data_IF_621867036302
#
_entry.id   IF_621867036302
#
_cell.length_a   1.000
_cell.length_b   1.000
_cell.length_c   1.000
_cell.angle_alpha   90.00
_cell.angle_beta   90.00
_cell.angle_gamma   90.00
#
_symmetry.space_group_name_H-M   'P 1'
#
loop_
_entity.id
_entity.type
_entity.pdbx_description
1 polymer ?
#
# COMPACT_ATOMS: atom_id res chain seq x y z
N UNK A 1 31.63 -18.39 -0.88
CA UNK A 1 30.95 -17.22 -0.93
C UNK A 1 31.45 -16.24 -1.47
N UNK A 2 32.05 -15.98 -2.68
CA UNK A 2 31.82 -14.61 -2.78
C UNK A 2 31.04 -13.34 -2.31
N UNK A 3 31.89 -12.77 -1.30
CA UNK A 3 31.15 -11.23 -1.23
C UNK A 3 30.73 -10.32 -1.93
N UNK A 4 30.13 -11.13 -2.75
CA UNK A 4 29.56 -9.75 -4.28
C UNK A 4 28.82 -8.13 -3.85
N UNK A 5 30.11 -7.51 -2.79
CA UNK A 5 29.84 -5.97 -2.40
C UNK A 5 29.28 -5.02 -3.79
N UNK A 6 28.88 -5.44 -4.66
CA UNK A 6 28.06 -4.74 -6.04
C UNK A 6 26.69 -4.69 -5.50
N UNK A 7 26.16 -3.40 -5.87
CA UNK A 7 24.73 -3.29 -5.79
C UNK A 7 23.79 -4.03 -6.99
N UNK A 8 22.88 -4.56 -6.68
CA UNK A 8 22.09 -5.70 -7.51
C UNK A 8 21.33 -4.57 -8.74
N UNK A 9 20.93 -3.21 -8.29
CA UNK A 9 20.40 -2.15 -9.14
C UNK A 9 21.74 -1.15 -10.24
N UNK A 10 21.06 -1.37 -11.09
CA UNK A 10 21.76 -0.96 -12.30
C UNK A 10 21.95 0.45 -12.14
N UNK A 11 22.95 1.66 -12.72
CA UNK A 11 23.36 2.86 -12.99
C UNK A 11 22.10 3.19 -13.85
N UNK A 12 21.46 3.04 -14.70
CA UNK A 12 20.28 3.54 -15.07
C UNK A 12 18.81 3.45 -14.32
N UNK A 13 18.89 2.33 -13.64
CA UNK A 13 17.63 2.54 -12.45
C UNK A 13 17.60 2.88 -11.40
N UNK A 14 18.77 3.28 -11.26
CA UNK A 14 19.32 4.30 -10.01
C UNK A 14 18.70 5.92 -10.67
N UNK A 15 18.79 6.40 -11.87
CA UNK A 15 18.71 7.49 -12.27
C UNK A 15 17.32 7.60 -12.50
N UNK A 16 16.53 6.58 -13.02
CA UNK A 16 15.29 6.64 -13.24
C UNK A 16 14.77 6.55 -12.03
N UNK A 17 14.52 5.92 -10.66
CA UNK A 17 14.04 6.12 -9.37
C UNK A 17 14.73 8.02 -8.73
N UNK A 18 15.62 8.11 -8.86
CA UNK A 18 15.77 9.65 -8.77
C UNK A 18 14.94 10.64 -9.36
N UNK A 19 14.57 10.48 -10.78
CA UNK A 19 13.91 11.35 -11.82
C UNK A 19 12.05 10.85 -11.22
N UNK A 20 11.88 9.70 -10.72
CA UNK A 20 11.02 9.50 -10.59
C UNK A 20 10.38 10.26 -8.90
N UNK A 21 11.23 10.08 -8.64
CA UNK A 21 11.17 10.88 -7.21
C UNK A 21 11.21 12.48 -7.52
N UNK A 22 11.95 13.09 -7.90
CA UNK A 22 11.81 14.66 -8.25
C UNK A 22 10.65 14.71 -8.96
N UNK A 23 10.07 13.88 -9.83
CA UNK A 23 8.32 14.18 -10.99
C UNK A 23 7.52 14.24 -9.62
N UNK A 24 7.15 13.05 -8.52
CA UNK A 24 6.21 13.19 -7.07
C UNK A 24 6.61 14.85 -6.51
N UNK A 25 7.81 14.90 -6.33
CA UNK A 25 7.81 16.16 -5.72
C UNK A 25 7.51 17.39 -6.15
N UNK A 26 7.80 17.62 -7.81
CA UNK A 26 7.41 18.24 -8.30
C UNK A 26 5.65 18.39 -8.80
N UNK A 27 5.10 17.42 -8.79
CA UNK A 27 3.16 17.23 -8.90
C UNK A 27 3.05 17.96 -7.67
N UNK A 28 3.47 17.83 -6.18
CA UNK A 28 2.75 17.75 -4.96
C UNK A 28 3.12 19.50 -5.01
N UNK A 29 4.41 19.74 -5.46
CA UNK A 29 4.28 20.92 -5.02
C UNK A 29 3.89 22.04 -5.83
N UNK A 30 3.49 21.56 -7.14
CA UNK A 30 2.33 22.60 -8.20
C UNK A 30 0.77 22.54 -7.42
N UNK A 31 0.94 21.67 -6.90
CA UNK A 31 -0.60 21.45 -6.01
C UNK A 31 -0.62 22.45 -4.76
N UNK A 32 0.72 23.49 -4.16
CA UNK A 32 0.57 23.68 -3.40
C UNK A 32 0.71 22.09 -2.02
N UNK A 33 1.13 20.98 -1.73
CA UNK A 33 0.96 19.86 -1.02
C UNK A 33 2.38 19.91 -0.07
N UNK A 34 2.48 20.53 0.90
CA UNK A 34 3.71 20.35 1.58
C UNK A 34 4.31 18.82 2.48
N UNK A 35 5.66 19.06 1.46
CA UNK A 35 6.34 17.75 1.99
C UNK A 35 6.10 17.90 3.57
N UNK A 36 5.96 16.42 4.20
CA UNK A 36 6.52 16.37 5.47
C UNK A 36 7.49 15.24 6.07
N UNK A 37 7.96 15.42 7.05
CA UNK A 37 8.82 14.22 7.88
C UNK A 37 8.29 13.98 8.93
N UNK A 38 7.75 12.49 9.66
CA UNK A 38 7.64 12.18 10.54
C UNK A 38 8.52 10.66 10.99
N UNK A 39 8.60 10.69 12.94
CA UNK A 39 9.59 9.95 12.97
C UNK A 39 9.16 8.42 12.67
N UNK A 40 10.24 7.74 12.12
CA UNK A 40 10.65 6.32 11.50
C UNK A 40 10.19 5.73 13.02
N UNK A 41 10.62 5.66 13.97
CA UNK A 41 11.01 4.93 14.94
C UNK A 41 9.23 5.73 16.60
N UNK A 42 8.56 4.75 16.58
CA UNK A 42 7.50 4.69 17.59
C UNK A 42 7.55 4.40 19.07
N UNK A 43 7.37 4.77 20.10
CA UNK A 43 6.86 3.60 20.81
C UNK A 43 5.81 2.85 21.19
N UNK A 44 5.01 3.04 20.41
CA UNK A 44 3.71 1.89 20.33
C UNK A 44 3.62 1.59 18.51
N UNK A 45 3.24 0.00 18.12
CA UNK A 45 3.40 -0.64 17.07
C UNK A 45 1.56 0.09 16.47
N UNK A 46 1.35 0.04 15.30
CA UNK A 46 0.39 0.53 14.67
C UNK A 46 -0.62 -0.66 14.61
N UNK A 47 -1.77 -0.33 14.81
CA UNK A 47 -3.17 -1.33 15.41
C UNK A 47 -3.95 -2.29 14.14
N UNK A 48 -2.93 -2.31 12.82
CA UNK A 48 -3.45 -2.86 11.63
C UNK A 48 -3.11 -4.03 11.94
N UNK A 49 -4.53 -5.33 11.93
CA UNK A 49 -4.04 -6.27 12.43
C UNK A 49 -3.26 -7.36 11.46
N UNK A 50 -2.95 -7.26 10.37
CA UNK A 50 -2.21 -7.81 9.14
C UNK A 50 -0.74 -7.42 8.93
N UNK A 51 -0.33 -6.28 9.57
CA UNK A 51 0.83 -5.52 9.79
C UNK A 51 1.72 -5.56 10.46
N UNK A 52 3.12 -6.50 10.51
CA UNK A 52 3.88 -6.64 11.63
C UNK A 52 4.86 -5.99 11.91
N UNK A 53 5.21 -4.99 12.91
CA UNK A 53 6.02 -4.27 12.68
C UNK A 53 7.77 -4.71 13.36
N UNK A 54 8.65 -3.94 12.90
CA UNK A 54 9.71 -4.49 13.32
C UNK A 54 10.34 -4.26 15.22
N UNK A 55 10.84 -4.71 15.26
CA UNK A 55 10.69 -4.20 17.32
C UNK A 55 12.46 -3.75 17.32
N UNK A 56 12.91 -2.82 18.29
CA UNK A 56 14.58 -2.68 18.01
C UNK A 56 14.04 -2.60 19.65
N UNK A 57 15.57 -2.24 20.46
CA UNK A 57 15.50 -1.86 21.63
C UNK A 57 16.32 -0.58 21.77
N UNK A 58 15.32 0.47 22.23
CA UNK A 58 16.26 1.70 22.94
C UNK A 58 16.56 1.72 24.60
N UNK A 59 17.78 2.01 24.18
CA UNK A 59 18.64 1.69 26.19
C UNK A 59 18.95 3.19 26.01
N UNK A 60 18.57 3.96 26.97
CA UNK A 60 18.74 5.58 26.97
C UNK A 60 19.95 5.78 28.08
N UNK A 61 21.02 6.78 27.67
CA UNK A 61 21.75 6.92 28.56
C UNK A 61 21.71 7.41 29.70
N UNK A 62 22.09 6.63 30.45
CA UNK A 62 21.84 6.76 32.22
C UNK A 62 21.08 6.39 32.88
N UNK A 63 19.62 5.93 31.92
CA UNK A 63 18.58 5.42 32.64
C UNK A 63 18.27 3.14 32.13
N UNK A 64 17.87 3.00 33.28
CA UNK A 64 16.73 1.77 33.09
C UNK A 64 15.37 2.27 33.59
N UNK A 65 14.33 1.41 32.88
CA UNK A 65 14.88 -0.08 31.96
C UNK A 65 15.06 0.61 30.17
N UNK A 66 15.35 -0.57 29.63
CA UNK A 66 15.34 -0.99 28.25
C UNK A 66 13.72 -0.58 27.87
N UNK A 67 13.81 -0.07 26.65
CA UNK A 67 12.37 0.22 25.71
C UNK A 67 12.26 0.07 25.10
N UNK A 68 11.13 -0.79 24.21
CA UNK A 68 10.59 -1.45 23.01
C UNK A 68 10.20 -0.14 21.82
N UNK A 69 11.10 -0.32 20.86
CA UNK A 69 10.16 0.71 20.02
C UNK A 69 10.09 -0.10 18.66
N UNK A 70 9.32 0.68 17.83
CA UNK A 70 8.78 -0.48 16.36
C UNK A 70 9.43 0.89 15.60
N UNK A 71 9.51 0.13 14.25
CA UNK A 71 9.66 0.88 13.01
C UNK A 71 8.61 1.07 12.04
N UNK A 72 8.02 1.79 11.83
CA UNK A 72 6.96 2.47 10.99
C UNK A 72 6.46 1.27 9.98
N UNK A 73 5.21 0.95 9.94
CA UNK A 73 4.62 -0.16 8.74
C UNK A 73 3.97 1.24 7.60
N UNK A 74 4.03 2.42 8.11
CA UNK A 74 3.35 3.47 7.44
C UNK A 74 3.44 4.91 7.81
N UNK A 75 3.88 5.86 7.44
CA UNK A 75 4.36 7.02 8.04
C UNK A 75 2.35 7.95 9.03
N UNK A 76 1.48 7.18 8.44
CA UNK A 76 -0.06 7.50 8.89
C UNK A 76 -0.32 8.14 10.16
N UNK A 77 0.53 7.40 11.17
CA UNK A 77 -0.27 7.97 12.64
C UNK A 77 0.38 9.27 12.79
N UNK A 78 1.76 9.13 12.16
CA UNK A 78 2.87 10.61 11.95
C UNK A 78 2.25 11.74 11.32
N UNK A 79 1.79 11.21 10.21
CA UNK A 79 0.99 12.47 9.16
C UNK A 79 -0.35 12.66 10.13
N UNK A 80 -1.49 11.55 10.17
CA UNK A 80 -2.73 12.03 11.10
C UNK A 80 -2.95 13.14 12.70
N UNK A 81 -1.71 12.92 12.86
CA UNK A 81 -1.27 13.82 14.10
C UNK A 81 -0.96 15.39 13.71
N UNK A 82 -0.32 15.73 12.52
CA UNK A 82 0.05 16.64 11.69
C UNK A 82 -1.49 16.92 11.20
N UNK A 83 -2.29 16.63 10.73
CA UNK A 83 -3.56 16.83 10.47
C UNK A 83 -4.53 17.24 11.57
N UNK A 84 -4.21 16.41 12.50
CA UNK A 84 -4.78 17.08 13.53
C UNK A 84 -4.27 18.56 14.38
N UNK A 85 -3.26 18.91 13.86
CA UNK A 85 -2.51 19.99 14.07
C UNK A 85 -2.29 21.26 12.81
N UNK A 86 -3.85 21.40 12.01
CA UNK A 86 -4.12 22.14 10.93
C UNK A 86 -2.82 22.16 10.24
N UNK A 87 -2.22 21.44 9.50
CA UNK A 87 -1.27 21.39 8.92
C UNK A 87 -1.52 21.11 7.42
N UNK A 88 -2.76 21.20 7.08
CA UNK A 88 -3.48 21.19 6.17
C UNK A 88 -3.24 19.60 4.84
N UNK A 89 -2.94 20.29 3.67
CA UNK A 89 -2.36 19.24 2.50
C UNK A 89 -0.56 18.74 2.70
N UNK A 90 -1.24 17.65 2.93
CA UNK A 90 0.72 17.11 3.18
C UNK A 90 0.57 15.74 2.71
N UNK A 91 2.23 15.81 2.30
CA UNK A 91 2.67 14.15 1.77
C UNK A 91 4.18 14.01 2.19
N UNK A 92 4.27 12.56 2.25
CA UNK A 92 5.55 11.96 2.83
C UNK A 92 6.17 11.30 1.71
N UNK A 93 7.45 11.05 1.72
CA UNK A 93 7.98 9.73 1.10
C UNK A 93 9.02 9.24 1.93
N UNK A 94 8.64 8.51 2.50
CA UNK A 94 9.16 8.02 3.41
C UNK A 94 10.12 6.19 3.58
N UNK A 95 10.69 5.98 4.52
CA UNK A 95 10.69 4.71 4.59
C UNK A 95 10.14 3.55 5.78
N UNK A 96 9.51 2.48 5.09
CA UNK A 96 8.54 1.48 5.88
C UNK A 96 9.18 0.36 5.68
N UNK A 97 8.58 -0.28 6.90
CA UNK A 97 9.04 -2.02 7.23
C UNK A 97 7.84 -2.53 7.92
N UNK A 98 8.08 -3.65 6.99
CA UNK A 98 6.93 -4.51 7.30
C UNK A 98 7.69 -5.51 7.74
N UNK A 99 7.75 -6.56 8.87
CA UNK A 99 8.09 -7.80 9.23
C UNK A 99 7.51 -8.75 8.59
N UNK A 100 8.01 -10.38 8.19
CA UNK A 100 7.30 -11.13 7.53
C UNK A 100 7.13 -10.75 5.72
N UNK A 101 7.14 -9.72 5.64
CA UNK A 101 6.86 -9.46 4.09
C UNK A 101 8.03 -9.65 3.19
N UNK A 102 8.56 -10.84 2.43
CA UNK A 102 9.35 -11.11 1.76
C UNK A 102 8.47 -11.62 0.69
N UNK A 103 9.31 -11.71 -0.71
CA UNK A 103 8.80 -12.33 -1.89
C UNK A 103 9.03 -11.28 -3.34
N UNK A 104 8.99 -11.45 -4.44
CA UNK A 104 8.93 -11.14 -5.86
C UNK A 104 8.90 -9.48 -5.75
N UNK A 105 7.32 -9.09 -5.15
CA UNK A 105 7.02 -7.63 -5.56
C UNK A 105 6.73 -7.47 -4.01
N UNK A 106 7.54 -7.93 -3.06
CA UNK A 106 7.67 -7.70 -1.68
C UNK A 106 8.93 -7.25 -1.01
N UNK A 107 9.20 -6.39 -0.04
CA UNK A 107 10.18 -6.35 0.51
C UNK A 107 10.32 -5.81 1.85
N UNK A 108 10.63 -6.03 3.13
CA UNK A 108 10.88 -6.12 4.21
C UNK A 108 10.97 -4.39 4.78
N UNK A 109 11.83 -4.08 3.89
CA UNK A 109 12.05 -2.26 3.73
C UNK A 109 11.56 -2.07 2.15
N UNK A 110 10.86 -0.64 2.14
CA UNK A 110 10.53 -0.38 1.11
C UNK A 110 10.37 1.08 1.19
N UNK A 111 10.46 1.71 -0.01
CA UNK A 111 10.17 3.56 0.01
C UNK A 111 8.33 3.65 -0.08
N UNK A 112 7.32 4.30 0.61
CA UNK A 112 6.19 4.49 0.33
C UNK A 112 5.90 5.95 0.10
N UNK A 113 5.09 6.33 -0.86
CA UNK A 113 4.43 7.56 -0.98
C UNK A 113 3.04 7.76 -0.19
N UNK A 114 2.91 8.38 0.53
CA UNK A 114 1.40 9.08 1.40
C UNK A 114 0.86 10.07 1.05
N UNK A 115 -0.07 10.70 1.83
CA UNK A 115 -0.21 11.99 1.30
C UNK A 115 -2.04 12.10 1.51
N UNK A 116 -2.48 13.22 2.12
CA UNK A 116 -3.87 13.68 2.95
C UNK A 116 -4.10 14.63 2.45
N UNK A 117 -5.14 15.20 1.68
CA UNK A 117 -5.76 16.41 1.12
C UNK A 117 -7.34 16.07 1.71
N UNK A 118 -7.50 17.09 2.67
CA UNK A 118 -8.04 17.44 3.86
C UNK A 118 -9.66 18.16 3.27
N UNK A 119 -9.07 18.43 2.18
CA UNK A 119 -10.53 19.67 1.82
C UNK A 119 -10.68 18.95 -0.03
N UNK A 120 -10.70 18.26 -0.12
CA UNK A 120 -10.79 16.66 -1.33
C UNK A 120 -12.30 15.90 -1.38
N UNK A 121 -12.72 16.18 -1.89
CA UNK A 121 -13.76 14.65 -2.43
C UNK A 121 -12.99 13.53 -2.51
N UNK A 122 -13.71 12.42 -1.94
CA UNK A 122 -13.16 11.17 -2.43
C UNK A 122 -12.89 10.67 -4.42
N UNK A 123 -14.05 11.76 -4.93
CA UNK A 123 -14.11 11.58 -6.61
C UNK A 123 -12.93 12.60 -7.08
N UNK A 124 -12.31 13.53 -6.17
CA UNK A 124 -10.95 14.85 -6.63
C UNK A 124 -10.05 13.76 -6.09
N UNK A 125 -9.95 12.97 -4.97
CA UNK A 125 -8.78 12.02 -4.76
C UNK A 125 -8.74 11.33 -5.97
N UNK A 126 -9.74 10.53 -6.26
CA UNK A 126 -8.96 9.65 -7.42
C UNK A 126 -8.87 9.96 -8.78
N UNK A 127 -9.23 11.67 -8.95
CA UNK A 127 -8.72 12.51 -10.00
C UNK A 127 -7.44 12.50 -9.87
N UNK A 128 -6.71 13.16 -8.66
CA UNK A 128 -5.38 13.39 -8.42
C UNK A 128 -4.60 12.10 -8.31
N UNK A 129 -4.63 10.78 -8.07
CA UNK A 129 -4.06 9.63 -8.07
C UNK A 129 -3.84 9.22 -9.81
N UNK A 130 -5.17 9.51 -10.38
CA UNK A 130 -5.23 9.29 -11.50
C UNK A 130 -4.15 10.38 -12.59
N UNK A 131 -4.03 11.71 -12.14
CA UNK A 131 -2.82 12.23 -12.72
C UNK A 131 -1.58 12.18 -12.69
N UNK A 132 -1.53 11.57 -11.13
CA UNK A 132 -0.29 11.53 -10.75
C UNK A 132 0.66 10.15 -11.31
N UNK A 133 -0.10 9.31 -10.97
CA UNK A 133 0.00 7.94 -12.10
C UNK A 133 0.57 8.20 -13.69
N UNK A 134 -0.52 9.43 -14.19
CA UNK A 134 0.05 9.26 -15.60
C UNK A 134 1.54 10.27 -15.32
N UNK A 135 1.73 11.27 -14.96
CA UNK A 135 2.73 11.94 -14.70
C UNK A 135 4.52 11.06 -14.30
N UNK A 136 4.04 10.05 -13.51
CA UNK A 136 5.37 9.13 -12.83
C UNK A 136 5.38 8.32 -13.85
N UNK A 137 4.51 7.37 -13.90
CA UNK A 137 4.84 6.08 -15.17
C UNK A 137 4.42 6.11 -16.63
N UNK A 138 3.79 7.48 -16.67
CA UNK A 138 3.05 7.38 -18.42
C UNK A 138 1.96 6.23 -18.44
N UNK A 139 1.33 5.97 -17.46
CA UNK A 139 -0.10 5.63 -18.05
C UNK A 139 -1.22 6.48 -18.33
N UNK A 140 -2.31 6.18 -19.77
CA UNK A 140 -3.06 6.55 -19.21
C UNK A 140 -4.23 7.18 -18.35
N UNK A 141 -5.11 8.01 -18.63
CA UNK A 141 -6.13 8.12 -17.85
C UNK A 141 -6.92 6.63 -16.95
N UNK A 142 -6.94 6.51 -15.99
CA UNK A 142 -7.33 5.86 -15.08
C UNK A 142 -8.77 5.35 -15.20
N UNK A 143 -9.03 4.23 -15.33
CA UNK A 143 -10.51 3.62 -16.10
C UNK A 143 -11.33 3.44 -14.17
N UNK A 144 -12.67 4.17 -13.93
CA UNK A 144 -12.92 3.45 -12.72
C UNK A 144 -14.01 2.72 -12.78
N UNK A 145 -13.75 1.48 -11.85
CA UNK A 145 -14.82 0.78 -11.84
C UNK A 145 -15.00 0.92 -10.46
N UNK A 146 -16.55 0.37 -9.98
CA UNK A 146 -17.43 -0.57 -8.98
C UNK A 146 -16.98 -1.71 -8.86
N UNK A 147 -16.47 -2.26 -7.20
CA UNK A 147 -15.95 -3.32 -6.81
C UNK A 147 -17.60 -4.07 -7.37
N UNK A 148 -18.77 -3.84 -6.52
CA UNK A 148 -19.44 -4.66 -6.97
C UNK A 148 -19.94 -5.12 -8.68
N UNK A 149 -19.63 -3.67 -9.84
CA UNK A 149 -19.71 -4.19 -10.89
C UNK A 149 -19.08 -4.88 -11.74
N UNK A 150 -17.55 -4.93 -11.10
CA UNK A 150 -16.24 -5.83 -11.35
C UNK A 150 -17.08 -7.32 -11.20
N UNK A 151 -17.46 -7.43 -9.82
CA UNK A 151 -17.73 -9.11 -9.63
C UNK A 151 -18.88 -9.41 -10.89
N UNK A 152 -19.90 -8.35 -10.80
CA UNK A 152 -21.35 -8.77 -11.79
C UNK A 152 -19.96 -9.30 -13.14
N UNK A 153 -19.48 -7.98 -13.75
CA UNK A 153 -19.34 -8.46 -15.01
C UNK A 153 -18.22 -9.31 -15.86
N UNK A 154 -17.78 -9.84 -14.35
CA UNK A 154 -16.52 -11.00 -14.47
C UNK A 154 -17.45 -12.14 -13.69
N UNK A 155 -17.30 -12.90 -13.41
CA UNK A 155 -18.14 -13.58 -12.14
C UNK A 155 -19.70 -13.71 -12.49
N UNK A 156 -20.44 -12.53 -12.72
CA UNK A 156 -21.94 -12.98 -12.71
C UNK A 156 -22.26 -13.14 -11.78
N UNK A 157 -21.85 -12.22 -10.33
CA UNK A 157 -22.01 -12.19 -8.92
C UNK A 157 -22.48 -11.14 -8.69
N UNK A 158 -24.03 -11.09 -8.00
CA UNK A 158 -23.99 -10.12 -6.96
C UNK A 158 -23.42 -10.08 -5.61
N UNK A 159 -22.57 -9.42 -4.88
CA UNK A 159 -21.98 -9.80 -3.79
C UNK A 159 -23.05 -9.34 -3.02
N UNK A 160 -23.97 -8.47 -2.55
CA UNK A 160 -24.94 -8.11 -1.92
C UNK A 160 -25.75 -9.44 -1.48
N UNK A 161 -26.39 -9.95 -2.65
CA UNK A 161 -27.36 -10.77 -3.08
C UNK A 161 -26.96 -12.02 -2.79
N UNK A 162 -25.78 -12.64 -3.22
CA UNK A 162 -25.21 -13.73 -3.23
C UNK A 162 -25.17 -14.56 -1.69
N UNK A 163 -25.36 -16.11 -1.84
CA UNK A 163 -24.92 -17.09 -0.53
C UNK A 163 -23.36 -16.97 -0.46
N UNK A 164 -22.83 -17.45 0.98
CA UNK A 164 -21.62 -17.95 0.59
C UNK A 164 -20.93 -19.32 0.56
N UNK A 165 -21.82 -19.74 -0.09
CA UNK A 165 -21.91 -21.33 -0.55
C UNK A 165 -21.33 -21.03 -2.23
N UNK A 166 -22.13 -20.19 -2.42
CA UNK A 166 -22.36 -19.16 -4.11
C UNK A 166 -20.81 -18.76 -4.39
N UNK A 167 -20.32 -17.81 -3.03
CA UNK A 167 -18.99 -17.50 -3.18
C UNK A 167 -18.15 -18.85 -3.13
N UNK A 168 -18.17 -19.37 -2.53
CA UNK A 168 -16.97 -20.37 -2.32
C UNK A 168 -16.87 -21.61 -4.23
N UNK A 169 -18.57 -21.92 -4.22
CA UNK A 169 -18.39 -22.59 -5.24
C UNK A 169 -17.85 -21.86 -6.74
N UNK A 170 -18.11 -20.15 -6.84
CA UNK A 170 -17.44 -19.69 -8.11
C UNK A 170 -15.97 -19.31 -7.38
N UNK A 171 -15.13 -19.39 -6.30
CA UNK A 171 -13.89 -19.81 -5.43
C UNK A 171 -13.07 -21.18 -6.74
N UNK A 172 -14.01 -21.84 -6.11
CA UNK A 172 -13.51 -23.39 -6.34
C UNK A 172 -13.45 -23.66 -7.69
N UNK A 173 -14.24 -23.04 -8.95
CA UNK A 173 -14.55 -22.93 -10.03
C UNK A 173 -13.19 -22.11 -10.94
N UNK A 174 -13.05 -21.19 -10.26
CA UNK A 174 -12.02 -20.26 -11.15
C UNK A 174 -10.68 -20.23 -10.59
N UNK A 175 -10.43 -21.09 -9.24
CA UNK A 175 -8.74 -21.21 -8.78
C UNK A 175 -8.61 -22.65 -8.78
N UNK A 176 -8.54 -23.08 -10.05
CA UNK A 176 -7.88 -24.81 -10.03
C UNK A 176 -6.95 -25.07 -8.82
N UNK A 177 -6.23 -24.14 -8.20
CA UNK A 177 -5.15 -24.71 -7.30
C UNK A 177 -5.58 -24.39 -5.71
N UNK A 178 -7.05 -23.95 -5.65
CA UNK A 178 -7.50 -24.10 -4.68
C UNK A 178 -7.94 -25.46 -3.93
N UNK A 179 -7.66 -25.56 -2.93
CA UNK A 179 -7.38 -26.64 -1.55
C UNK A 179 -9.54 -27.10 -1.31
N UNK A 180 -10.19 -28.18 -1.82
CA UNK A 180 -11.96 -28.28 -1.49
C UNK A 180 -11.75 -27.93 -0.48
N UNK A 181 -11.32 -28.07 0.50
CA UNK A 181 -11.36 -28.31 1.70
C UNK A 181 -11.22 -26.68 2.84
N UNK A 182 -10.87 -25.74 2.05
CA UNK A 182 -10.13 -24.07 2.35
C UNK A 182 -11.36 -23.56 3.02
N UNK A 183 -11.78 -23.27 4.04
CA UNK A 183 -12.57 -22.53 4.89
C UNK A 183 -12.31 -20.86 5.58
N UNK A 184 -13.03 -20.51 4.41
CA UNK A 184 -12.82 -18.62 4.50
C UNK A 184 -14.55 -18.27 4.76
N UNK A 185 -14.10 -16.99 5.17
CA UNK A 185 -15.52 -16.28 5.77
C UNK A 185 -15.86 -15.89 4.49
N UNK A 186 -17.22 -15.16 4.52
CA UNK A 186 -17.31 -14.08 3.26
C UNK A 186 -16.71 -13.54 2.74
N UNK A 187 -15.40 -12.44 3.55
CA UNK A 187 -14.94 -11.38 3.19
C UNK A 187 -13.74 -12.44 2.89
N UNK A 188 -13.17 -13.37 3.36
CA UNK A 188 -12.01 -14.17 2.93
C UNK A 188 -12.08 -14.52 1.33
N UNK A 189 -13.00 -14.88 1.38
CA UNK A 189 -13.85 -15.57 -0.14
C UNK A 189 -13.82 -14.00 -1.16
N UNK A 190 -14.48 -13.30 -0.93
CA UNK A 190 -14.22 -11.52 -1.60
C UNK A 190 -12.67 -11.43 -2.48
N UNK A 191 -11.85 -11.34 -1.34
CA UNK A 191 -10.63 -10.92 -0.85
C UNK A 191 -9.92 -11.98 -2.01
N UNK A 192 -10.00 -13.25 -1.59
CA UNK A 192 -9.38 -14.04 -2.67
C UNK A 192 -10.01 -14.05 -3.96
N UNK A 193 -11.04 -13.92 -4.70
CA UNK A 193 -11.52 -13.85 -5.94
C UNK A 193 -11.36 -12.44 -6.31
N UNK A 194 -10.91 -11.31 -5.62
CA UNK A 194 -10.53 -10.24 -6.20
C UNK A 194 -9.15 -10.46 -6.76
N UNK A 195 -8.26 -11.02 -6.13
CA UNK A 195 -6.53 -11.21 -5.83
C UNK A 195 -6.34 -11.94 -6.97
N UNK A 196 -6.93 -13.09 -6.77
CA UNK A 196 -6.35 -14.25 -7.73
C UNK A 196 -7.36 -14.59 -9.31
N UNK A 197 -8.48 -14.22 -9.16
CA UNK A 197 -9.02 -14.08 -10.61
C UNK A 197 -9.34 -12.34 -10.76
N UNK A 198 -10.12 -11.29 -10.33
CA UNK A 198 -10.32 -10.32 -11.30
C UNK A 198 -9.40 -9.35 -11.23
N UNK A 199 -8.41 -9.15 -10.19
CA UNK A 199 -6.89 -8.13 -10.81
C UNK A 199 -6.21 -8.58 -11.50
N UNK A 200 -6.01 -10.02 -11.94
CA UNK A 200 -5.16 -10.52 -13.50
C UNK A 200 -5.91 -10.40 -14.37
N UNK A 201 -7.32 -9.66 -14.63
CA UNK A 201 -8.11 -9.85 -15.21
C UNK A 201 -8.57 -8.31 -15.57
N UNK A 202 -8.38 -7.27 -14.93
CA UNK A 202 -8.01 -6.36 -14.76
C UNK A 202 -6.69 -5.26 -15.39
N UNK A 203 -5.47 -6.46 -14.70
CA UNK A 203 -3.75 -5.72 -15.30
C UNK A 203 -3.57 -6.10 -16.75
N UNK A 204 -5.03 -6.60 -17.99
CA UNK A 204 -4.76 -6.68 -19.21
C UNK A 204 -5.07 -5.39 -19.97
N UNK A 205 -5.84 -4.07 -19.14
CA UNK A 205 -6.20 -2.95 -20.16
C UNK A 205 -5.21 -1.62 -20.08
#
# INVERSE_FOLDING_TARGET
MENDWRPSISAENLKSRAQLLADVRLFFAQKGVLEVETPVLSSAAPTAPYLDSFKTNYIPIGTSPQQTYYLQTSPEFGMKRLLAADAGSIYQIAKVFRNGEQGRLHSPEFTMLEWYRPELTFTQLMDEVSALVAVVAGFPEAIRLSYTRTFEQYLAIDIFNCSDQQLRLVGLENIPSLMRDIDLDRDGWLELLMSEVLEPKLAGF
#
